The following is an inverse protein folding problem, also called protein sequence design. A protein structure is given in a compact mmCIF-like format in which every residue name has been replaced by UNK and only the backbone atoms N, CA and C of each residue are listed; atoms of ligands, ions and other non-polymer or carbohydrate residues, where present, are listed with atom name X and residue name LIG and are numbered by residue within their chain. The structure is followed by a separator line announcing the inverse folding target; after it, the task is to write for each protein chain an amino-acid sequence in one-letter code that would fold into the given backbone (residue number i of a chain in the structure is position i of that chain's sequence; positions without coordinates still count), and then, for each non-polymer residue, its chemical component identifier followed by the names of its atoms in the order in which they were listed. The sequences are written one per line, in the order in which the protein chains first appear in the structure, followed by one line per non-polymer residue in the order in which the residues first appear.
data_IF_304387541387
#
_entry.id   IF_304387541387
#
_cell.length_a   1.000
_cell.length_b   1.000
_cell.length_c   1.000
_cell.angle_alpha   90.00
_cell.angle_beta   90.00
_cell.angle_gamma   90.00
#
_symmetry.space_group_name_H-M   'P 1'
#
loop_
_entity.id
_entity.type
_entity.pdbx_description
1 polymer ?
#
# COMPACT_ATOMS: atom_id res chain seq x y z
N UNK A 1 4.37 7.31 -0.03
CA UNK A 1 5.10 6.10 0.32
C UNK A 1 3.94 5.31 0.67
N UNK A 2 4.10 3.97 0.48
CA UNK A 2 3.21 2.43 1.02
C UNK A 2 4.39 1.30 2.00
N UNK A 3 3.65 1.63 2.81
CA UNK A 3 4.21 0.53 3.93
C UNK A 3 3.18 -0.85 3.91
N UNK A 4 3.99 -1.93 4.05
CA UNK A 4 3.32 -3.61 4.33
C UNK A 4 2.94 -3.77 5.77
N UNK A 5 1.81 -3.99 6.15
CA UNK A 5 2.18 -4.59 7.57
C UNK A 5 1.58 -6.42 7.27
N UNK A 6 2.86 -7.19 7.45
CA UNK A 6 2.71 -8.71 7.09
C UNK A 6 3.06 -9.06 8.55
N UNK A 7 1.80 -10.17 8.61
CA UNK A 7 1.89 -10.86 10.18
C UNK A 7 2.99 -9.99 11.23
N UNK A 8 2.31 -8.94 11.72
CA UNK A 8 2.31 -8.19 12.77
C UNK A 8 4.22 -7.34 12.26
N UNK A 9 4.56 -7.58 11.57
CA UNK A 9 5.49 -6.87 10.72
C UNK A 9 5.84 -5.89 9.86
N UNK A 10 6.24 -4.58 9.77
CA UNK A 10 6.80 -3.76 9.44
C UNK A 10 7.46 -4.00 7.82
N UNK A 11 7.13 -3.72 6.80
CA UNK A 11 7.95 -3.90 5.72
C UNK A 11 8.12 -3.00 4.57
N UNK A 12 8.83 -2.04 4.47
CA UNK A 12 9.48 -0.98 3.71
C UNK A 12 9.39 -1.89 2.46
N UNK A 13 8.59 -1.48 1.08
CA UNK A 13 8.27 -2.23 -0.48
C UNK A 13 9.98 -1.78 -0.77
N UNK A 14 10.40 -2.91 -1.90
CA UNK A 14 11.54 -2.71 -3.12
C UNK A 14 10.59 -2.79 -4.18
N UNK A 15 11.27 -1.90 -5.31
CA UNK A 15 10.73 -2.30 -6.48
C UNK A 15 10.35 -3.88 -6.86
N UNK A 16 10.67 -5.12 -6.39
CA UNK A 16 10.74 -6.14 -6.54
C UNK A 16 10.33 -6.73 -5.48
N UNK A 17 8.90 -6.16 -4.45
CA UNK A 17 8.18 -6.72 -3.28
C UNK A 17 6.58 -6.95 -3.86
N UNK A 18 6.59 -7.93 -3.91
CA UNK A 18 5.66 -8.53 -4.41
C UNK A 18 4.30 -8.72 -3.46
N UNK A 19 3.27 -7.96 -3.54
CA UNK A 19 2.13 -8.05 -2.69
C UNK A 19 1.61 -9.29 -2.18
N UNK A 20 1.11 -9.91 -1.28
CA UNK A 20 0.79 -11.24 -1.06
C UNK A 20 -0.67 -11.21 -0.34
N UNK A 21 -1.15 -12.03 -0.24
CA UNK A 21 -3.08 -12.33 0.23
C UNK A 21 -2.97 -12.10 1.75
N UNK A 22 -3.48 -11.07 2.05
CA UNK A 22 -2.97 -10.72 4.13
C UNK A 22 -2.79 -9.79 4.14
N UNK A 23 -2.10 -9.21 3.27
CA UNK A 23 -1.24 -7.91 3.39
C UNK A 23 -2.25 -6.79 3.84
N UNK A 24 -1.64 -5.64 4.78
CA UNK A 24 -2.48 -4.58 5.15
C UNK A 24 -0.98 -3.31 4.57
N UNK A 25 -1.78 -2.32 3.34
CA UNK A 25 -0.94 -1.63 2.68
C UNK A 25 -1.64 -0.46 3.70
N UNK A 26 -0.51 0.55 4.31
CA UNK A 26 -0.64 2.14 4.53
C UNK A 26 0.09 2.58 3.47
N UNK A 27 -1.11 3.61 2.79
CA UNK A 27 -0.37 4.05 1.64
C UNK A 27 -0.66 6.15 2.46
N UNK A 28 0.32 6.73 2.15
CA UNK A 28 0.52 8.07 2.52
C UNK A 28 0.88 8.51 1.15
N UNK A 29 -0.38 9.62 0.74
CA UNK A 29 -0.02 10.31 -0.49
C UNK A 29 -0.76 12.06 -0.16
N UNK A 30 -0.82 12.83 -0.79
CA UNK A 30 -1.08 14.61 -0.75
C UNK A 30 -2.95 13.98 -1.12
N UNK A 31 -3.59 15.10 -0.67
CA UNK A 31 -4.84 15.07 -0.95
C UNK A 31 -5.15 14.95 -2.77
N UNK A 32 -4.08 15.80 -3.74
CA UNK A 32 -4.14 15.56 -4.79
C UNK A 32 -4.54 13.89 -5.55
N UNK A 33 -3.84 13.30 -5.01
CA UNK A 33 -3.48 12.19 -5.44
C UNK A 33 -4.70 10.95 -4.77
N UNK A 34 -5.48 11.67 -4.19
CA UNK A 34 -7.10 11.15 -3.40
C UNK A 34 -7.79 10.22 -4.19
N UNK A 35 -7.72 10.70 -5.55
CA UNK A 35 -8.63 10.03 -6.28
C UNK A 35 -8.12 9.02 -6.76
N UNK A 36 -6.95 9.04 -7.85
CA UNK A 36 -6.75 7.85 -8.25
C UNK A 36 -6.02 6.92 -7.13
N UNK A 37 -5.71 7.18 -6.05
CA UNK A 37 -6.16 5.90 -4.72
C UNK A 37 -7.38 5.22 -4.79
N UNK A 38 -8.59 5.90 -4.88
CA UNK A 38 -9.80 5.43 -4.47
C UNK A 38 -9.81 4.28 -5.86
N UNK A 39 -9.57 5.13 -7.06
CA UNK A 39 -9.65 3.79 -8.32
C UNK A 39 -9.49 2.52 -8.14
N UNK A 40 -7.45 2.87 -7.63
CA UNK A 40 -7.13 1.51 -7.80
C UNK A 40 -7.49 0.42 -6.84
N UNK A 41 -7.57 1.28 -5.60
CA UNK A 41 -8.28 -0.01 -4.31
C UNK A 41 -9.24 -0.25 -4.10
N UNK A 42 -10.20 0.90 -4.33
CA UNK A 42 -12.33 0.67 -4.04
C UNK A 42 -12.93 -0.03 -5.25
N UNK A 43 -11.77 -1.06 -6.52
CA UNK A 43 -12.47 -1.40 -7.29
C UNK A 43 -13.31 -3.07 -7.16
#
# INVERSE_FOLDING_TARGET
MVLIIREDKNIIPSGGTILEEGDVLLVFANKRNRMMLKEIFES
#
